data_IF_517268603332
#
_entry.id   IF_517268603332
#
_cell.length_a   1.000
_cell.length_b   1.000
_cell.length_c   1.000
_cell.angle_alpha   90.00
_cell.angle_beta   90.00
_cell.angle_gamma   90.00
#
_symmetry.space_group_name_H-M   'P 1'
#
loop_
_entity.id
_entity.type
_entity.pdbx_description
1 polymer ?
#
# COMPACT_ATOMS: atom_id res chain seq x y z
N UNK A 1 59.92 59.01 -17.78
CA UNK A 1 60.23 57.43 -17.72
C UNK A 1 60.20 57.38 -15.94
N UNK A 2 58.58 56.80 -15.94
CA UNK A 2 58.47 55.26 -14.65
C UNK A 2 57.34 54.64 -14.83
N UNK A 3 57.12 53.50 -15.52
CA UNK A 3 55.90 52.80 -15.83
C UNK A 3 55.15 52.07 -14.03
N UNK A 4 53.70 52.76 -14.25
CA UNK A 4 52.86 51.80 -12.92
C UNK A 4 51.42 51.48 -13.62
N UNK A 5 51.50 49.85 -13.55
CA UNK A 5 50.30 49.44 -13.99
C UNK A 5 49.66 49.00 -12.93
N UNK A 6 48.09 48.97 -12.88
CA UNK A 6 47.17 48.39 -12.79
C UNK A 6 45.92 48.98 -12.53
N UNK A 7 44.56 48.45 -12.99
CA UNK A 7 44.36 47.20 -13.00
C UNK A 7 42.85 47.05 -13.54
N UNK A 8 42.47 46.37 -14.58
CA UNK A 8 41.18 46.45 -15.41
C UNK A 8 40.38 45.16 -14.36
N UNK A 9 39.39 45.99 -14.02
CA UNK A 9 38.15 45.18 -13.26
C UNK A 9 37.19 44.59 -13.82
N UNK A 10 37.62 43.34 -14.28
CA UNK A 10 36.77 42.62 -14.83
C UNK A 10 35.55 41.72 -14.28
N UNK A 11 34.28 42.53 -14.26
CA UNK A 11 32.72 41.88 -13.72
C UNK A 11 32.88 40.37 -14.40
N UNK A 12 33.40 39.54 -13.56
CA UNK A 12 32.65 38.09 -14.38
C UNK A 12 31.50 37.51 -14.04
N UNK A 13 30.83 38.06 -14.96
CA UNK A 13 29.03 37.52 -14.62
C UNK A 13 29.21 35.75 -14.81
N UNK A 14 28.85 35.80 -13.33
CA UNK A 14 28.69 34.02 -12.72
C UNK A 14 27.55 33.68 -13.92
N UNK A 15 27.31 33.15 -14.78
CA UNK A 15 26.84 31.80 -15.06
C UNK A 15 26.47 30.93 -14.47
N UNK A 16 25.43 30.44 -13.44
CA UNK A 16 25.08 29.60 -12.82
C UNK A 16 23.61 29.33 -12.70
N UNK A 17 22.90 28.42 -13.23
CA UNK A 17 21.34 28.38 -13.00
C UNK A 17 20.93 28.21 -14.52
N UNK A 18 20.84 26.80 -15.25
CA UNK A 18 19.71 26.29 -16.44
C UNK A 18 19.75 24.85 -16.11
N UNK A 19 20.19 24.45 -15.18
CA UNK A 19 20.22 22.93 -14.98
C UNK A 19 18.87 22.43 -14.11
N UNK A 20 17.91 23.13 -13.69
CA UNK A 20 17.01 22.97 -13.31
C UNK A 20 15.64 23.17 -14.12
N UNK A 21 15.66 23.58 -15.69
CA UNK A 21 14.33 23.50 -16.20
C UNK A 21 13.98 22.60 -16.90
N UNK A 22 14.95 21.21 -17.17
CA UNK A 22 14.64 19.98 -18.00
C UNK A 22 13.54 19.50 -16.33
N UNK A 23 13.82 19.24 -15.24
CA UNK A 23 13.22 18.58 -14.48
C UNK A 23 12.18 19.14 -13.90
N UNK A 24 11.86 20.53 -13.86
CA UNK A 24 10.42 21.09 -13.66
C UNK A 24 8.82 21.15 -14.30
N UNK A 25 10.05 21.09 -15.96
CA UNK A 25 9.19 20.81 -17.32
C UNK A 25 8.84 19.04 -17.25
N UNK A 26 9.22 18.20 -17.02
CA UNK A 26 8.93 17.09 -16.68
C UNK A 26 8.08 16.55 -15.44
N UNK A 27 8.23 17.61 -14.68
CA UNK A 27 7.50 17.37 -13.65
C UNK A 27 5.93 17.86 -13.87
N UNK A 28 5.93 18.50 -14.71
CA UNK A 28 4.46 19.06 -15.15
C UNK A 28 3.49 17.90 -15.92
N UNK A 29 4.09 17.00 -16.50
CA UNK A 29 3.33 15.63 -17.04
C UNK A 29 2.87 14.94 -16.41
N UNK A 30 3.24 14.74 -14.63
CA UNK A 30 2.22 14.24 -13.76
C UNK A 30 1.65 15.15 -12.70
N UNK A 31 1.36 15.90 -12.79
CA UNK A 31 -0.10 16.68 -12.34
C UNK A 31 -1.21 16.31 -12.95
N UNK A 32 -1.87 15.84 -11.96
CA UNK A 32 -3.37 15.12 -12.24
C UNK A 32 -4.49 16.02 -12.61
N UNK A 33 -5.09 15.61 -13.46
CA UNK A 33 -6.32 16.97 -13.73
C UNK A 33 -7.10 16.92 -12.54
N UNK A 34 -8.12 17.81 -12.37
CA UNK A 34 -8.81 17.86 -11.33
C UNK A 34 -9.53 17.03 -10.97
N UNK A 35 -10.10 15.81 -11.39
CA UNK A 35 -10.93 15.27 -10.58
C UNK A 35 -10.53 13.76 -10.96
N UNK A 36 -8.82 13.54 -10.73
CA UNK A 36 -8.20 12.29 -11.32
C UNK A 36 -7.88 11.73 -10.19
N UNK A 37 -7.41 10.37 -10.23
CA UNK A 37 -6.78 9.56 -9.29
C UNK A 37 -5.26 9.44 -10.54
N UNK A 38 -3.62 9.52 -10.10
CA UNK A 38 -3.28 9.06 -10.82
C UNK A 38 -2.45 8.12 -10.06
N UNK A 39 -1.84 7.26 -10.28
CA UNK A 39 -1.04 5.88 -9.74
C UNK A 39 0.36 5.77 -10.43
N UNK A 40 1.27 6.23 -10.01
CA UNK A 40 2.76 5.81 -10.43
C UNK A 40 2.79 4.39 -10.60
N UNK A 41 3.21 3.65 -11.22
CA UNK A 41 4.06 2.24 -10.79
C UNK A 41 5.65 2.74 -10.95
N UNK A 42 6.17 1.51 -10.54
CA UNK A 42 7.68 1.18 -10.97
C UNK A 42 7.75 0.79 -12.47
N UNK A 43 8.40 1.70 -13.21
CA UNK A 43 9.14 1.14 -14.40
C UNK A 43 9.39 -0.37 -15.04
N UNK A 44 9.01 -0.04 -16.17
CA UNK A 44 8.73 -2.00 -16.24
C UNK A 44 8.02 -3.01 -15.89
N UNK A 45 7.56 -2.86 -14.87
CA UNK A 45 6.31 -3.73 -13.38
C UNK A 45 5.06 -3.49 -14.41
N UNK A 46 4.41 -5.06 -15.00
CA UNK A 46 3.14 -5.16 -15.21
C UNK A 46 2.41 -5.74 -13.99
N UNK A 47 2.97 -5.85 -13.04
CA UNK A 47 2.28 -6.37 -11.74
C UNK A 47 3.34 -6.02 -10.63
N UNK A 48 3.56 -4.93 -9.95
CA UNK A 48 4.51 -4.19 -8.53
C UNK A 48 3.41 -4.62 -7.30
N UNK A 49 4.11 -4.86 -6.73
CA UNK A 49 2.99 -5.02 -5.55
C UNK A 49 2.52 -3.93 -4.77
N UNK A 50 2.82 -2.64 -5.24
CA UNK A 50 2.60 -1.32 -4.41
C UNK A 50 3.16 -0.23 -5.28
N UNK A 51 2.61 0.46 -5.61
CA UNK A 51 3.07 2.40 -6.37
C UNK A 51 3.83 2.61 -5.80
N UNK A 52 4.84 3.18 -6.70
CA UNK A 52 6.18 4.33 -6.10
C UNK A 52 5.07 5.80 -5.45
N UNK A 53 3.96 5.98 -5.79
CA UNK A 53 2.93 7.05 -5.21
C UNK A 53 1.67 7.25 -6.15
N UNK A 54 0.72 7.99 -5.44
CA UNK A 54 -0.73 8.34 -6.14
C UNK A 54 -0.59 10.12 -6.12
N UNK A 55 -1.06 10.67 -7.30
CA UNK A 55 -1.52 11.68 -7.42
C UNK A 55 -2.69 12.03 -7.28
N UNK A 56 -3.62 13.10 -6.55
CA UNK A 56 -4.94 12.96 -6.74
C UNK A 56 -5.10 14.68 -6.78
N UNK A 57 -6.52 14.92 -7.91
CA UNK A 57 -6.69 16.23 -7.99
C UNK A 57 -7.55 17.04 -7.11
N UNK A 58 -7.59 18.21 -7.24
CA UNK A 58 -8.08 19.09 -6.18
C UNK A 58 -9.47 18.62 -5.87
N UNK A 59 -10.23 18.36 -6.76
CA UNK A 59 -11.73 17.54 -6.76
C UNK A 59 -12.07 16.38 -6.34
N UNK A 60 -11.26 15.88 -6.17
CA UNK A 60 -11.45 13.95 -5.43
C UNK A 60 -11.69 14.19 -4.29
N UNK A 61 -13.20 13.74 -4.12
CA UNK A 61 -13.64 13.85 -2.51
C UNK A 61 -12.92 11.99 -2.10
N UNK A 62 -12.62 12.15 -1.31
CA UNK A 62 -11.88 11.17 -0.52
C UNK A 62 -12.53 10.58 0.99
N UNK A 63 -12.17 9.40 0.80
CA UNK A 63 -13.07 8.32 2.52
C UNK A 63 -11.80 8.15 3.21
N UNK A 64 -11.67 8.29 3.99
CA UNK A 64 -10.18 7.92 5.07
C UNK A 64 -11.14 7.12 6.16
N UNK A 65 -10.33 5.60 6.18
CA UNK A 65 -11.20 4.63 6.98
C UNK A 65 -10.27 4.93 8.33
N UNK A 66 -10.54 4.83 9.39
CA UNK A 66 -9.66 4.43 11.19
C UNK A 66 -8.78 3.70 10.74
N UNK A 67 -8.14 3.12 12.00
CA UNK A 67 -7.48 1.94 12.01
C UNK A 67 -8.85 0.62 12.09
N UNK A 68 -8.53 -0.61 11.25
CA UNK A 68 -9.38 -1.38 11.14
C UNK A 68 -8.47 -2.44 11.50
N UNK A 69 -8.82 -3.25 12.77
CA UNK A 69 -7.86 -4.63 12.79
C UNK A 69 -8.64 -5.91 12.35
N UNK A 70 -8.63 -7.05 12.75
CA UNK A 70 -9.04 -8.54 12.96
C UNK A 70 -10.13 -8.62 13.98
N UNK A 71 -11.86 -9.16 13.31
CA UNK A 71 -12.66 -9.86 14.38
C UNK A 71 -12.27 -10.74 14.81
N UNK A 72 -12.66 -11.13 15.86
CA UNK A 72 -12.50 -12.14 16.78
C UNK A 72 -13.80 -13.05 16.57
N UNK A 73 -12.92 -14.33 15.53
CA UNK A 73 -13.77 -15.22 14.51
C UNK A 73 -13.50 -16.58 14.85
N UNK A 74 -12.41 -17.11 15.89
CA UNK A 74 -12.39 -18.38 15.96
C UNK A 74 -12.49 -18.60 17.62
N UNK A 75 -14.02 -19.13 17.67
CA UNK A 75 -13.88 -19.48 18.75
C UNK A 75 -13.63 -20.63 19.73
N UNK A 76 -12.44 -21.31 19.10
CA UNK A 76 -11.97 -22.61 19.50
C UNK A 76 -10.65 -22.49 19.94
N UNK A 77 -9.87 -21.05 19.18
CA UNK A 77 -8.79 -20.24 20.21
C UNK A 77 -9.31 -19.45 21.56
N UNK A 78 -8.44 -19.55 22.31
CA UNK A 78 -8.32 -18.61 23.98
C UNK A 78 -8.83 -17.18 23.57
N UNK A 79 -9.59 -17.02 23.95
CA UNK A 79 -9.86 -15.34 23.99
C UNK A 79 -8.24 -14.46 24.29
N UNK A 80 -8.18 -13.58 23.18
CA UNK A 80 -6.91 -12.79 23.65
C UNK A 80 -5.47 -13.58 22.71
N UNK A 81 -5.82 -14.15 22.55
CA UNK A 81 -4.82 -14.88 21.92
C UNK A 81 -4.44 -14.66 20.28
N UNK A 82 -3.47 -14.36 19.37
CA UNK A 82 -3.75 -13.99 18.27
C UNK A 82 -4.59 -15.10 17.03
N UNK A 83 -4.51 -16.13 17.94
CA UNK A 83 -5.74 -17.29 16.83
C UNK A 83 -7.26 -16.87 17.15
N UNK A 84 -7.77 -16.44 17.89
CA UNK A 84 -8.78 -15.50 18.32
C UNK A 84 -9.06 -14.75 16.91
N UNK A 85 -8.43 -14.19 16.46
CA UNK A 85 -8.58 -13.12 15.56
C UNK A 85 -8.41 -13.80 14.33
N UNK A 86 -8.60 -15.14 14.12
CA UNK A 86 -8.35 -15.70 12.64
C UNK A 86 -9.47 -16.28 12.22
N UNK A 87 -9.82 -16.46 11.37
CA UNK A 87 -11.63 -16.97 10.38
C UNK A 87 -10.59 -18.33 9.66
N UNK A 88 -10.95 -19.73 10.06
CA UNK A 88 -10.70 -20.91 9.74
C UNK A 88 -11.23 -21.04 7.81
N UNK A 89 -12.13 -20.17 7.85
CA UNK A 89 -12.72 -20.57 6.64
C UNK A 89 -12.20 -20.10 5.10
N UNK A 90 -11.30 -18.78 5.71
CA UNK A 90 -10.61 -17.91 4.59
C UNK A 90 -9.11 -18.39 4.37
N UNK A 91 -8.81 -19.96 5.45
CA UNK A 91 -7.87 -20.81 5.08
C UNK A 91 -7.83 -22.06 5.06
N UNK A 92 -9.15 -22.56 4.53
CA UNK A 92 -9.40 -23.53 4.29
C UNK A 92 -8.72 -24.08 3.39
N UNK A 93 -8.07 -25.66 3.19
CA UNK A 93 -7.06 -26.12 2.16
C UNK A 93 -5.92 -25.65 2.03
N UNK A 94 -5.88 -24.70 2.82
CA UNK A 94 -4.69 -23.82 2.52
C UNK A 94 -3.47 -24.55 3.67
N UNK A 95 -2.17 -24.52 3.43
CA UNK A 95 -1.14 -25.32 3.78
C UNK A 95 -0.31 -24.08 4.47
N UNK A 96 0.82 -24.25 5.67
CA UNK A 96 1.54 -22.81 6.01
C UNK A 96 1.26 -21.58 6.35
N UNK A 97 0.23 -21.22 6.24
CA UNK A 97 -0.97 -20.06 6.54
C UNK A 97 0.18 -19.66 8.01
N UNK A 98 0.87 -18.57 7.97
CA UNK A 98 1.00 -18.22 8.93
C UNK A 98 -0.03 -17.21 10.00
N UNK A 99 0.06 -17.12 11.45
CA UNK A 99 -1.03 -16.51 12.56
C UNK A 99 -1.38 -15.03 11.91
N UNK A 100 -0.19 -14.33 11.94
CA UNK A 100 0.20 -12.48 10.54
C UNK A 100 -0.87 -13.07 9.54
N UNK A 101 -1.05 -13.87 8.47
CA UNK A 101 -1.54 -14.02 7.35
C UNK A 101 -2.70 -14.62 7.66
N UNK A 102 -3.63 -15.15 8.49
CA UNK A 102 -4.09 -15.56 8.74
C UNK A 102 -5.52 -14.35 9.19
N UNK A 103 -4.72 -13.36 9.99
CA UNK A 103 -5.49 -12.58 10.76
C UNK A 103 -5.64 -11.34 9.54
N UNK A 104 -4.53 -11.10 8.68
CA UNK A 104 -4.37 -10.46 7.87
C UNK A 104 -5.08 -10.73 7.00
N UNK A 105 -5.49 -11.74 6.40
CA UNK A 105 -7.02 -11.63 5.10
C UNK A 105 -8.21 -11.77 6.08
N UNK A 106 -8.43 -11.22 7.27
CA UNK A 106 -9.89 -10.77 7.75
C UNK A 106 -10.13 -9.22 8.13
N UNK A 107 -8.67 -8.92 8.61
CA UNK A 107 -8.38 -6.94 8.31
C UNK A 107 -8.81 -6.50 6.94
N UNK A 108 -7.98 -7.26 5.87
CA UNK A 108 -8.27 -7.26 4.41
C UNK A 108 -10.02 -7.19 4.15
N UNK A 109 -10.42 -8.43 4.56
CA UNK A 109 -12.56 -8.67 4.55
C UNK A 109 -13.02 -7.37 4.72
N UNK A 110 -12.40 -6.98 6.41
CA UNK A 110 -13.58 -5.71 7.24
C UNK A 110 -13.22 -4.77 6.43
N UNK A 111 -11.91 -4.54 5.42
CA UNK A 111 -11.34 -2.80 4.77
C UNK A 111 -12.62 -3.02 4.09
N UNK A 112 -12.86 -4.17 3.22
CA UNK A 112 -13.91 -4.78 1.78
C UNK A 112 -15.46 -3.63 2.45
N UNK A 113 -15.73 -4.61 3.64
CA UNK A 113 -16.66 -4.84 3.94
C UNK A 113 -17.01 -3.03 4.41
N UNK A 114 -16.03 -1.99 5.30
CA UNK A 114 -16.41 -0.70 5.65
C UNK A 114 -16.15 0.09 4.08
N UNK A 115 -15.40 -0.07 3.19
CA UNK A 115 -16.01 0.73 2.41
C UNK A 115 -16.80 0.31 1.59
N UNK A 116 -17.39 -0.89 1.36
CA UNK A 116 -18.83 -1.24 0.52
C UNK A 116 -20.25 -0.36 1.40
N UNK A 117 -19.81 -0.19 2.86
CA UNK A 117 -20.81 0.67 3.69
C UNK A 117 -20.77 1.89 3.29
N UNK A 118 -19.26 2.63 3.19
CA UNK A 118 -19.53 3.96 2.00
C UNK A 118 -19.52 3.87 0.97
N UNK A 119 -20.25 3.06 -0.33
CA UNK A 119 -20.24 3.02 -1.45
C UNK A 119 -19.22 3.21 -2.23
N UNK A 120 -18.08 2.31 -1.91
CA UNK A 120 -16.86 2.37 -2.36
C UNK A 120 -16.34 0.66 -2.20
N UNK A 121 -15.67 0.67 -3.26
CA UNK A 121 -14.82 -0.42 -3.13
C UNK A 121 -13.23 -0.85 -2.93
N UNK A 122 -12.77 -2.39 -2.69
CA UNK A 122 -11.32 -2.27 -2.43
C UNK A 122 -10.29 -1.44 -3.87
N UNK A 123 -11.25 -1.39 -4.80
CA UNK A 123 -10.69 -0.60 -6.54
C UNK A 123 -10.73 0.47 -6.57
N UNK A 124 -10.77 1.01 -5.29
CA UNK A 124 -10.56 2.78 -5.09
C UNK A 124 -9.89 3.21 -3.91
N UNK A 125 -9.31 1.80 -3.37
CA UNK A 125 -8.14 2.14 -2.05
C UNK A 125 -6.90 2.67 -2.87
N UNK A 126 -6.39 4.31 -2.36
CA UNK A 126 -5.18 5.15 -3.48
C UNK A 126 -4.09 4.86 -2.42
N UNK A 127 -4.55 4.61 -1.03
CA UNK A 127 -3.12 4.97 0.60
C UNK A 127 -3.62 3.51 1.32
N UNK A 128 -2.46 3.13 1.56
CA UNK A 128 -2.50 2.27 2.41
C UNK A 128 -1.45 2.47 3.83
N UNK A 129 -1.55 2.24 5.18
CA UNK A 129 -0.51 2.28 6.05
C UNK A 129 -1.34 1.23 7.04
N UNK A 130 -0.21 0.09 7.13
CA UNK A 130 -0.07 -1.08 7.74
C UNK A 130 0.91 -0.92 9.01
N UNK A 131 0.38 -1.50 10.07
CA UNK A 131 1.07 -1.44 11.45
C UNK A 131 0.90 -3.32 11.76
N UNK A 132 1.95 -3.92 11.64
CA UNK A 132 2.56 -5.14 11.79
C UNK A 132 2.88 -5.29 13.60
N UNK A 133 2.16 -6.23 14.45
CA UNK A 133 2.90 -6.51 15.61
C UNK A 133 3.63 -7.91 15.35
N UNK A 134 4.64 -8.02 15.90
CA UNK A 134 5.67 -9.44 16.00
C UNK A 134 4.58 -10.38 16.37
N UNK A 135 4.60 -11.85 16.01
CA UNK A 135 3.66 -12.85 16.62
C UNK A 135 5.03 -13.09 17.70
N UNK A 136 4.21 -14.14 18.60
CA UNK A 136 4.42 -14.66 20.27
C UNK A 136 5.58 -15.66 19.68
N UNK A 137 6.86 -15.72 20.04
CA UNK A 137 8.06 -16.12 20.04
C UNK A 137 8.89 -15.85 18.75
N UNK A 138 8.20 -14.86 17.79
CA UNK A 138 9.28 -14.03 16.34
C UNK A 138 10.33 -12.98 17.20
N UNK A 139 11.14 -12.54 16.50
CA UNK A 139 12.05 -11.31 16.74
C UNK A 139 11.45 -10.29 16.48
N UNK A 140 11.02 -10.39 14.70
CA UNK A 140 10.21 -9.23 13.73
C UNK A 140 8.71 -9.36 13.46
N UNK A 141 8.47 -8.18 12.78
CA UNK A 141 6.83 -8.91 12.34
C UNK A 141 6.92 -9.77 11.03
N UNK A 142 5.86 -10.77 10.91
CA UNK A 142 5.39 -11.21 9.96
C UNK A 142 5.49 -10.65 8.21
N UNK A 143 6.43 -9.90 7.61
CA UNK A 143 6.20 -9.26 6.45
C UNK A 143 5.16 -10.24 5.31
N UNK A 144 6.25 -11.21 5.55
CA UNK A 144 5.76 -12.25 4.35
C UNK A 144 4.58 -12.44 4.42
N UNK A 145 3.80 -13.27 5.89
CA UNK A 145 2.49 -12.72 5.58
C UNK A 145 1.57 -12.11 5.50
N UNK A 146 2.28 -10.81 5.66
CA UNK A 146 1.26 -9.40 5.39
C UNK A 146 1.15 -9.55 4.28
N UNK A 147 2.29 -9.99 3.64
CA UNK A 147 2.35 -9.54 1.73
C UNK A 147 1.47 -10.79 1.06
N UNK A 148 1.39 -11.88 1.72
CA UNK A 148 0.79 -12.66 0.71
C UNK A 148 -0.67 -12.48 1.25
N UNK A 149 -1.27 -12.17 2.14
CA UNK A 149 -2.56 -12.27 3.01
C UNK A 149 -3.06 -10.53 1.66
N UNK A 150 -2.17 -9.57 1.58
CA UNK A 150 -2.33 -8.34 0.73
C UNK A 150 -2.43 -8.85 -0.58
N UNK A 151 -1.74 -9.80 -1.22
CA UNK A 151 -2.00 -9.86 -2.49
C UNK A 151 -3.39 -11.03 -2.89
N UNK A 152 -4.20 -11.41 -2.22
CA UNK A 152 -5.39 -12.05 -1.81
C UNK A 152 -6.42 -10.70 -2.06
N UNK A 153 -5.92 -9.52 -2.27
CA UNK A 153 -7.15 -8.73 -2.11
C UNK A 153 -6.59 -7.51 -3.53
N UNK A 154 -5.40 -7.23 -3.34
CA UNK A 154 -4.83 -5.75 -4.35
C UNK A 154 -3.68 -6.77 -4.73
N UNK A 155 -2.89 -6.01 -5.37
CA UNK A 155 -2.10 -6.78 -6.29
C UNK A 155 -2.09 -7.42 -7.37
N UNK A 156 -2.90 -8.53 -7.96
CA UNK A 156 -3.57 -9.65 -8.19
C UNK A 156 -4.17 -9.65 -9.75
N UNK A 157 -4.20 -8.14 -10.42
CA UNK A 157 -4.66 -8.04 -11.89
C UNK A 157 -3.10 -7.32 -12.45
N UNK A 158 -2.77 -8.41 -13.43
CA UNK A 158 -1.73 -8.02 -14.37
C UNK A 158 -2.14 -6.68 -15.46
N UNK A 159 -1.49 -5.40 -15.03
CA UNK A 159 -1.89 -3.73 -15.69
C UNK A 159 -1.52 -4.18 -16.73
N UNK A 160 -1.01 -5.09 -18.11
CA UNK A 160 -0.52 -4.86 -19.28
C UNK A 160 -1.82 -6.47 -19.83
N UNK A 161 -1.88 -7.49 -19.56
CA UNK A 161 -2.93 -8.33 -19.81
C UNK A 161 -4.16 -8.79 -19.43
N UNK A 162 -4.52 -7.75 -18.38
CA UNK A 162 -5.66 -7.58 -17.72
C UNK A 162 -5.91 -8.90 -16.85
N UNK A 163 -5.37 -9.90 -16.89
CA UNK A 163 -5.19 -11.90 -16.26
C UNK A 163 -5.68 -11.05 -15.08
N UNK A 164 -6.25 -11.97 -14.24
CA UNK A 164 -5.87 -12.08 -12.97
C UNK A 164 -4.38 -12.80 -12.93
N UNK A 165 -4.00 -12.65 -11.96
CA UNK A 165 -2.85 -13.44 -11.11
C UNK A 165 -2.60 -14.29 -10.40
N UNK A 166 -2.66 -15.28 -10.11
CA UNK A 166 -2.63 -16.32 -9.12
C UNK A 166 -1.47 -15.61 -8.22
N UNK A 167 -1.96 -16.29 -7.40
CA UNK A 167 -1.55 -15.95 -5.95
C UNK A 167 -1.22 -17.35 -4.48
N UNK A 168 0.04 -17.35 -4.07
CA UNK A 168 -0.35 -18.52 -2.94
C UNK A 168 -0.60 -17.85 -1.62
N UNK A 169 -1.03 -18.37 -0.39
CA UNK A 169 -1.56 -18.65 0.56
C UNK A 169 -0.51 -19.75 1.42
N UNK A 170 -0.35 -18.88 2.64
CA UNK A 170 0.78 -19.67 2.87
C UNK A 170 1.99 -20.30 2.11
N UNK A 171 2.11 -21.92 2.42
CA UNK A 171 2.97 -22.63 1.34
C UNK A 171 2.02 -23.05 0.38
N UNK A 172 0.76 -22.86 -0.02
CA UNK A 172 0.10 -24.23 -0.92
C UNK A 172 0.51 -22.91 -2.47
N UNK A 173 0.40 -24.07 -3.29
CA UNK A 173 0.44 -23.28 -4.69
C UNK A 173 -0.47 -22.46 -5.15
N UNK A 174 -0.14 -21.59 -6.00
CA UNK A 174 -0.82 -20.45 -6.09
C UNK A 174 -2.22 -20.56 -6.84
N UNK A 175 -3.55 -20.14 -6.40
CA UNK A 175 -4.91 -19.89 -6.45
C UNK A 175 -5.33 -18.80 -7.22
N UNK A 176 -6.40 -18.40 -8.43
CA UNK A 176 -7.43 -17.34 -7.93
C UNK A 176 -7.35 -16.31 -6.09
N UNK A 177 -7.19 -15.24 -6.14
CA UNK A 177 -6.97 -14.17 -5.23
C UNK A 177 -8.67 -14.58 -4.34
N UNK A 178 -8.93 -14.33 -3.38
CA UNK A 178 -10.03 -13.94 -2.96
C UNK A 178 -10.71 -13.37 -3.36
N UNK A 179 -10.23 -11.90 -4.06
CA UNK A 179 -10.97 -10.68 -4.32
C UNK A 179 -9.44 -10.36 -5.91
N UNK A 180 -9.97 -10.52 -7.13
CA UNK A 180 -9.54 -10.20 -8.27
C UNK A 180 -9.27 -8.22 -8.25
N UNK A 181 -8.51 -7.49 -8.29
CA UNK A 181 -8.59 -5.74 -8.25
C UNK A 181 -6.86 -5.41 -8.43
N UNK A 182 -6.88 -4.57 -9.67
CA UNK A 182 -6.17 -4.25 -10.07
C UNK A 182 -5.56 -2.94 -9.20
N UNK A 183 -5.93 -2.16 -8.39
CA UNK A 183 -5.62 -1.61 -7.49
C UNK A 183 -4.39 -1.65 -6.82
N UNK A 184 -3.12 -0.61 -6.79
CA UNK A 184 -1.98 -0.52 -6.63
C UNK A 184 -1.77 0.67 -5.69
N UNK A 185 -2.28 0.84 -4.49
CA UNK A 185 -2.08 1.88 -3.18
C UNK A 185 -0.85 2.11 -3.33
N UNK A 186 -0.60 3.81 -2.63
CA UNK A 186 0.72 3.72 -2.38
C UNK A 186 0.43 3.34 -0.73
N UNK A 187 1.23 2.48 -0.68
CA UNK A 187 1.77 1.29 0.56
C UNK A 187 2.81 2.16 1.43
N UNK A 188 2.75 2.11 2.97
CA UNK A 188 4.04 1.62 4.02
C UNK A 188 3.02 0.69 5.06
N UNK A 189 4.35 -0.22 5.23
CA UNK A 189 4.07 -1.61 6.36
C UNK A 189 5.07 -1.16 7.42
N UNK A 190 4.93 -1.19 8.56
CA UNK A 190 5.45 -0.84 9.93
C UNK A 190 5.10 -1.73 10.82
N UNK A 191 6.83 -2.33 11.53
CA UNK A 191 6.35 -3.23 13.03
C UNK A 191 5.73 -2.09 14.06
N UNK A 192 5.53 -2.00 14.95
CA UNK A 192 5.09 -1.69 15.67
C UNK A 192 5.03 -2.37 17.22
N UNK A 193 5.24 -1.43 18.02
CA UNK A 193 5.63 -2.46 19.89
C UNK A 193 4.80 -2.77 20.09
N UNK A 194 3.14 -2.30 19.79
CA UNK A 194 1.68 -2.83 20.37
C UNK A 194 0.49 -2.34 19.68
N UNK A 195 -0.50 -3.18 19.08
CA UNK A 195 -1.36 -2.72 18.66
C UNK A 195 -2.76 -2.64 19.98
N UNK A 196 -4.17 -1.85 19.50
CA UNK A 196 -4.77 -1.48 20.25
C UNK A 196 -6.13 -2.61 21.32
N UNK A 197 -5.66 -3.78 20.63
CA UNK A 197 -6.82 -5.35 20.90
C UNK A 197 -5.41 -5.77 20.97
N UNK A 198 -5.77 -6.80 22.21
CA UNK A 198 -4.92 -7.78 22.97
C UNK A 198 -5.24 -9.15 22.12
N UNK A 199 -3.61 -9.45 21.20
CA UNK A 199 -4.00 -10.53 20.28
C UNK A 199 -3.90 -10.45 18.95
N UNK A 200 -4.14 -8.48 18.55
CA UNK A 200 -3.96 -8.31 17.30
C UNK A 200 -2.58 -8.19 16.45
N UNK A 201 -2.23 -8.35 15.81
CA UNK A 201 -1.00 -8.51 14.88
C UNK A 201 -0.90 -7.88 13.88
N UNK A 202 -2.05 -7.09 13.26
CA UNK A 202 -2.58 -6.29 11.90
C UNK A 202 -3.61 -5.49 11.89
N UNK A 203 -3.54 -4.14 12.04
CA UNK A 203 -4.33 -3.07 11.93
C UNK A 203 -3.95 -2.20 10.97
N UNK A 204 -4.61 -1.99 10.14
CA UNK A 204 -4.52 -1.07 8.53
C UNK A 204 -5.52 0.09 8.46
N UNK A 205 -5.32 1.25 8.01
CA UNK A 205 -5.99 2.37 7.56
C UNK A 205 -6.25 2.45 6.13
N UNK A 206 -6.90 2.73 5.46
CA UNK A 206 -7.02 2.85 4.22
C UNK A 206 -7.84 4.53 3.92
N UNK A 207 -6.76 5.36 2.39
CA UNK A 207 -7.69 6.09 1.93
C UNK A 207 -8.30 5.88 0.69
N UNK A 208 -9.43 5.79 0.23
CA UNK A 208 -10.39 5.53 -0.46
C UNK A 208 -10.87 7.10 -1.53
N UNK A 209 -10.79 7.11 -2.82
CA UNK A 209 -11.04 8.20 -3.51
C UNK A 209 -12.77 7.91 -4.30
N UNK A 210 -13.57 8.39 -4.28
CA UNK A 210 -14.74 7.86 -4.70
C UNK A 210 -14.44 8.43 -5.80
N UNK A 211 -14.84 7.81 -7.03
CA UNK A 211 -15.19 7.73 -8.74
C UNK A 211 -16.75 8.27 -9.14
N UNK A 212 -16.40 9.28 -9.57
CA UNK A 212 -17.56 10.17 -10.26
C UNK A 212 -18.75 9.72 -9.80
N UNK A 213 -19.74 10.43 -8.65
CA UNK A 213 -21.21 10.86 -9.16
C UNK A 213 -21.11 11.47 -10.25
#
# INVERSE_FOLDING_TARGET
>A
MNRRTKAVIGTALTASLLTGGTALADARGWWPGPKEVRVMLPDGQSNPAIANGVATGGEVAAYQSSGLGPSALNPAAPPGTPEYYTDPSLTEGATGVTITEAQALVVLRNIKTNLEAAGLSPADVITMKCYLMKPPGAETADYAGWNRAYRQYFANIDLTTHQVVPVPMGTSAPKPPLLANKARPARATMEVASLAVKGWLVEVEVTAAYRKR
#
